data_IF_492537740693
#
_entry.id   IF_492537740693
#
_cell.length_a   1.000
_cell.length_b   1.000
_cell.length_c   1.000
_cell.angle_alpha   90.00
_cell.angle_beta   90.00
_cell.angle_gamma   90.00
#
_symmetry.space_group_name_H-M   'P 1'
#
loop_
_entity.id
_entity.type
_entity.pdbx_description
1 polymer ?
#
# COMPACT_ATOMS: atom_id res chain seq x y z
N UNK A 1 0.47 16.24 4.19
CA UNK A 1 1.86 16.65 4.13
C UNK A 1 2.54 16.47 2.59
N UNK A 2 3.81 17.31 2.11
CA UNK A 2 4.07 16.71 1.20
C UNK A 2 5.05 15.43 1.36
N UNK A 3 5.16 13.94 1.04
CA UNK A 3 6.30 13.00 1.05
C UNK A 3 8.04 13.94 0.94
N UNK A 4 8.61 13.51 1.60
CA UNK A 4 10.21 13.95 1.01
C UNK A 4 10.40 13.24 -0.29
N UNK A 5 11.31 13.29 -1.48
CA UNK A 5 11.45 12.75 -2.27
C UNK A 5 12.75 11.18 -2.04
N UNK A 6 12.98 11.46 -0.93
CA UNK A 6 14.19 10.40 -0.13
C UNK A 6 13.76 9.11 0.20
N UNK A 7 12.38 8.93 0.19
CA UNK A 7 11.73 8.05 0.83
C UNK A 7 11.14 6.90 -0.85
N UNK A 8 11.53 7.84 -1.72
CA UNK A 8 11.06 6.71 -2.86
C UNK A 8 12.78 6.55 -3.13
N UNK A 9 12.96 4.77 -2.82
CA UNK A 9 14.34 4.30 -3.82
C UNK A 9 14.06 3.83 -5.04
N UNK A 10 15.47 3.16 -5.32
CA UNK A 10 15.19 2.44 -6.64
C UNK A 10 14.11 1.55 -7.06
N UNK A 11 13.73 0.81 -6.20
CA UNK A 11 13.06 -0.55 -5.99
C UNK A 11 11.77 -0.64 -5.10
N UNK A 12 11.29 0.04 -4.23
CA UNK A 12 10.52 0.88 -2.49
C UNK A 12 10.45 1.74 -2.08
N UNK A 13 9.24 2.24 -1.57
CA UNK A 13 9.10 3.14 -0.65
C UNK A 13 9.89 2.55 0.78
N UNK A 14 10.73 3.83 1.33
CA UNK A 14 11.11 2.99 2.44
C UNK A 14 11.38 4.72 3.40
N UNK A 15 10.64 4.83 4.70
CA UNK A 15 11.15 5.91 5.40
C UNK A 15 11.26 5.39 6.84
N UNK A 16 10.96 6.37 7.79
CA UNK A 16 11.04 6.30 9.19
C UNK A 16 10.16 6.75 9.92
N UNK A 17 9.45 5.61 10.97
CA UNK A 17 7.85 6.01 10.69
C UNK A 17 8.40 6.58 12.81
N UNK A 18 7.49 7.74 12.77
CA UNK A 18 6.66 8.07 12.20
C UNK A 18 6.91 10.17 11.94
N UNK A 19 8.46 9.57 11.13
CA UNK A 19 9.16 11.13 10.77
C UNK A 19 8.80 11.49 9.50
N UNK A 20 9.58 10.20 8.27
CA UNK A 20 9.35 10.82 6.96
C UNK A 20 8.56 9.91 6.37
N UNK A 21 8.09 8.57 6.98
CA UNK A 21 6.70 8.02 6.95
C UNK A 21 5.84 7.46 8.42
N UNK A 22 4.54 8.11 7.61
CA UNK A 22 3.28 8.53 8.54
C UNK A 22 1.80 7.72 7.79
N UNK A 23 1.13 7.97 8.68
CA UNK A 23 -0.47 8.01 8.35
C UNK A 23 -0.74 8.73 6.79
N UNK A 24 -0.51 9.86 7.34
CA UNK A 24 -0.75 10.69 6.21
C UNK A 24 -0.25 10.35 4.57
N UNK A 25 1.09 9.95 4.85
CA UNK A 25 1.41 9.62 3.63
C UNK A 25 1.66 8.29 3.25
N UNK A 26 0.72 7.34 3.78
CA UNK A 26 0.36 6.51 3.40
C UNK A 26 -1.24 6.31 2.42
N UNK A 27 -1.92 6.88 3.41
CA UNK A 27 -3.22 7.43 2.77
C UNK A 27 -2.73 8.06 1.50
N UNK A 28 -2.06 8.99 1.12
CA UNK A 28 -1.60 9.66 -0.21
C UNK A 28 -1.01 8.89 -0.79
N UNK A 29 -0.40 7.66 -0.70
CA UNK A 29 0.33 6.82 -1.18
C UNK A 29 -0.58 5.46 -2.00
N UNK A 30 -2.12 5.37 -1.21
CA UNK A 30 -3.07 4.98 -1.04
C UNK A 30 -3.62 5.29 -2.36
N UNK A 31 -3.99 6.81 -2.56
CA UNK A 31 -4.61 7.04 -3.36
C UNK A 31 -3.72 7.37 -5.07
N UNK A 32 -2.56 7.42 -5.05
CA UNK A 32 -1.78 7.87 -5.64
C UNK A 32 -1.98 6.09 -6.60
N UNK A 33 -1.34 5.07 -5.87
CA UNK A 33 -0.90 3.57 -6.24
C UNK A 33 -2.48 3.31 -6.92
N UNK A 34 -3.64 3.43 -6.26
CA UNK A 34 -4.95 2.90 -6.91
C UNK A 34 -5.28 3.95 -8.12
N UNK A 35 -4.79 5.08 -8.13
CA UNK A 35 -5.11 5.85 -9.24
C UNK A 35 -4.34 5.07 -10.98
N UNK A 36 -3.03 5.25 -10.14
CA UNK A 36 -1.92 3.92 -11.15
C UNK A 36 -3.06 2.61 -11.50
N UNK A 37 -3.69 2.08 -10.52
CA UNK A 37 -3.99 0.69 -11.10
C UNK A 37 -4.85 1.01 -11.45
N UNK A 38 -5.77 2.09 -11.42
CA UNK A 38 -7.25 1.84 -12.21
C UNK A 38 -7.03 2.54 -13.86
N UNK A 39 -6.03 3.34 -14.06
CA UNK A 39 -5.51 3.69 -15.20
C UNK A 39 -4.92 2.64 -16.27
N UNK A 40 -4.50 1.35 -15.11
CA UNK A 40 -4.48 0.19 -15.99
C UNK A 40 -4.98 -0.65 -15.85
N UNK A 41 -6.94 -0.26 -15.99
CA UNK A 41 -7.44 -1.27 -15.73
C UNK A 41 -7.66 -2.16 -14.60
N UNK A 42 -7.10 -1.98 -13.85
CA UNK A 42 -7.28 -2.96 -12.64
C UNK A 42 -7.78 -2.02 -11.34
N UNK A 43 -9.16 -3.00 -10.87
CA UNK A 43 -10.35 -2.59 -9.91
C UNK A 43 -10.03 -2.81 -8.42
N UNK A 44 -9.20 -3.85 -8.26
CA UNK A 44 -9.14 -4.43 -7.17
C UNK A 44 -7.25 -5.06 -6.89
N UNK A 45 -6.92 -4.65 -5.32
CA UNK A 45 -5.97 -4.79 -4.83
C UNK A 45 -5.77 -5.49 -3.93
N UNK A 46 -4.44 -6.71 -3.20
CA UNK A 46 -4.33 -7.29 -2.35
C UNK A 46 -3.42 -6.40 -1.66
N UNK A 47 -3.51 -6.16 -0.33
CA UNK A 47 -3.21 -5.33 1.08
C UNK A 47 -2.34 -6.29 1.75
N UNK A 48 -1.47 -6.67 1.83
CA UNK A 48 -0.51 -7.23 3.28
C UNK A 48 0.35 -6.00 3.93
N UNK A 49 0.79 -6.41 5.17
CA UNK A 49 1.97 -5.95 5.86
C UNK A 49 2.69 -6.73 6.86
N UNK A 50 4.21 -6.54 7.04
CA UNK A 50 4.55 -6.93 7.99
C UNK A 50 4.48 -6.99 9.31
N UNK A 51 5.34 -7.51 10.30
CA UNK A 51 5.04 -7.69 11.61
C UNK A 51 5.71 -6.39 12.72
N UNK A 52 5.72 -5.25 11.55
CA UNK A 52 6.51 -4.21 12.17
C UNK A 52 4.98 -3.76 12.81
N UNK A 53 5.73 -2.82 14.36
CA UNK A 53 4.71 -2.22 14.92
C UNK A 53 3.81 -1.22 14.36
N UNK A 54 4.13 -0.45 13.08
CA UNK A 54 3.43 1.08 12.46
C UNK A 54 2.68 -0.08 11.74
N UNK A 55 2.58 -1.14 11.42
CA UNK A 55 1.89 -1.94 10.38
C UNK A 55 0.48 -1.56 10.42
N UNK A 56 0.14 -1.99 11.57
CA UNK A 56 -2.05 -1.50 11.44
C UNK A 56 -2.33 -0.31 11.19
N UNK A 57 -1.66 0.50 11.61
CA UNK A 57 -2.16 2.12 11.42
C UNK A 57 -1.98 2.77 9.95
N UNK A 58 -0.48 2.12 9.16
CA UNK A 58 0.07 2.27 8.50
C UNK A 58 -0.96 1.85 7.33
N UNK A 59 -0.94 0.23 7.30
CA UNK A 59 -2.01 -0.37 6.30
C UNK A 59 -3.54 -0.14 6.75
N UNK A 60 -3.82 0.67 7.56
CA UNK A 60 -5.33 0.92 7.62
C UNK A 60 -5.20 2.35 6.56
N UNK A 61 -4.22 3.06 6.63
CA UNK A 61 -4.26 4.66 5.91
C UNK A 61 -3.93 4.19 4.91
N UNK A 62 -3.23 3.63 4.21
CA UNK A 62 -2.89 2.72 2.60
C UNK A 62 -4.27 2.53 2.47
N UNK A 63 -5.12 1.56 2.89
CA UNK A 63 -6.17 0.87 2.65
C UNK A 63 -7.63 1.85 2.12
N UNK A 64 -7.40 2.72 3.36
CA UNK A 64 -8.37 4.07 3.46
C UNK A 64 -8.30 4.69 1.62
N UNK A 65 -6.43 5.15 1.42
CA UNK A 65 -6.51 5.79 -0.04
C UNK A 65 -6.82 5.17 -0.77
N UNK A 66 -6.86 3.99 -0.80
CA UNK A 66 -7.30 3.05 -2.21
C UNK A 66 -8.56 2.79 -2.52
N UNK A 67 -9.11 2.68 -1.05
CA UNK A 67 -10.50 2.90 -1.10
C UNK A 67 -11.66 4.16 -1.73
N UNK A 68 -10.32 5.38 -1.47
CA UNK A 68 -11.40 6.67 -2.17
C UNK A 68 -10.72 6.48 -3.06
N UNK A 69 -9.43 6.08 -4.00
CA UNK A 69 -9.29 6.01 -5.66
C UNK A 69 -10.53 5.06 -6.13
N UNK A 70 -11.17 4.67 -5.59
CA UNK A 70 -12.16 3.10 -6.09
C UNK A 70 -11.64 1.80 -6.39
N UNK A 71 -10.77 1.38 -5.58
CA UNK A 71 -10.47 0.15 -5.53
C UNK A 71 -11.13 -0.59 -4.48
N UNK A 72 -11.26 -1.77 -4.94
CA UNK A 72 -11.99 -2.70 -4.11
C UNK A 72 -10.15 -3.35 -3.03
N UNK A 73 -10.57 -3.70 -2.05
CA UNK A 73 -9.08 -4.17 -0.82
C UNK A 73 -9.38 -5.67 -0.61
N UNK A 74 -8.70 -6.30 -1.10
CA UNK A 74 -8.50 -7.74 -0.46
C UNK A 74 -7.56 -7.59 0.76
N UNK A 75 -7.68 -7.04 2.01
CA UNK A 75 -6.83 -7.44 3.20
C UNK A 75 -6.68 -8.83 3.14
N UNK A 76 -5.19 -9.28 3.28
CA UNK A 76 -4.62 -10.51 3.77
C UNK A 76 -3.88 -10.20 5.07
N UNK A 77 -3.57 -9.38 5.77
CA UNK A 77 -3.15 -9.24 6.97
C UNK A 77 -1.98 -8.79 6.95
N UNK A 78 -1.84 -9.91 8.42
CA UNK A 78 -0.26 -9.77 8.81
C UNK A 78 0.24 -10.88 8.12
N UNK A 79 1.09 -11.01 7.22
CA UNK A 79 1.98 -12.07 6.22
C UNK A 79 3.05 -11.50 5.72
N UNK A 80 3.99 -12.91 5.08
CA UNK A 80 5.00 -12.69 4.20
C UNK A 80 5.16 -12.02 3.19
N UNK A 81 5.69 -11.08 2.62
CA UNK A 81 5.78 -10.38 1.31
C UNK A 81 5.60 -11.39 0.17
N UNK A 82 6.24 -12.91 -0.14
CA UNK A 82 5.58 -13.76 -0.81
C UNK A 82 4.58 -14.08 -0.88
N UNK A 83 3.72 -14.66 0.40
CA UNK A 83 1.91 -15.00 0.60
C UNK A 83 1.24 -13.42 -0.13
N UNK A 84 1.68 -12.04 -0.03
CA UNK A 84 1.14 -11.03 -1.02
C UNK A 84 1.43 -11.30 -2.30
N UNK A 85 2.73 -11.82 -2.49
CA UNK A 85 2.80 -11.64 -4.27
C UNK A 85 1.89 -12.79 -4.66
N UNK A 86 1.86 -13.77 -3.81
CA UNK A 86 0.79 -15.41 -4.14
C UNK A 86 -0.73 -14.63 -4.28
N UNK A 87 -0.91 -13.64 -3.45
CA UNK A 87 -2.55 -13.24 -3.39
C UNK A 87 -2.82 -12.60 -5.10
N UNK A 88 -1.43 -11.56 -5.03
CA UNK A 88 -1.48 -10.35 -6.45
C UNK A 88 -1.38 -11.15 -7.71
N UNK A 89 -1.20 -12.93 -7.52
CA UNK A 89 -1.13 -13.60 -8.81
C UNK A 89 -2.22 -14.41 -8.71
N UNK A 90 -2.84 -15.08 -7.76
CA UNK A 90 -4.25 -15.67 -7.65
C UNK A 90 -5.72 -15.43 -7.69
N UNK A 91 -5.59 -14.05 -6.62
CA UNK A 91 -6.86 -13.58 -6.22
C UNK A 91 -6.88 -12.34 -7.12
N UNK A 92 -5.84 -11.56 -7.51
CA UNK A 92 -6.04 -10.55 -8.21
C UNK A 92 -4.95 -10.23 -9.13
N UNK A 93 -4.67 -9.23 -9.92
CA UNK A 93 -3.17 -8.42 -10.56
C UNK A 93 -2.33 -7.46 -9.93
N UNK A 94 -2.87 -7.24 -8.75
CA UNK A 94 -1.75 -6.21 -8.01
C UNK A 94 -2.13 -6.52 -6.52
N UNK A 95 -0.82 -5.60 -5.92
CA UNK A 95 -0.58 -5.82 -4.49
C UNK A 95 0.51 -4.75 -4.08
N UNK A 96 0.21 -4.56 -2.88
CA UNK A 96 1.04 -3.60 -1.71
C UNK A 96 1.46 -3.50 -0.38
N UNK A 97 2.42 -3.55 0.28
CA UNK A 97 3.06 -3.94 1.61
C UNK A 97 3.30 -2.83 2.00
#
# INVERSE_FOLDING_TARGET
MQPTPAIFKAYDIRGIVPSTLNEDVALGLGRAFGTAARAEGQTTVAVGRDGRLSGPAMSAALIQGLVEAGIEVIDVGLVTTPLLYFAASTLCHSGIQ
#
